data_IF_055295309352
#
_entry.id   IF_055295309352
#
_cell.length_a   1.000
_cell.length_b   1.000
_cell.length_c   1.000
_cell.angle_alpha   90.00
_cell.angle_beta   90.00
_cell.angle_gamma   90.00
#
_symmetry.space_group_name_H-M   'P 1'
#
loop_
_entity.id
_entity.type
_entity.pdbx_description
1 polymer ?
#
# COMPACT_ATOMS: atom_id res chain seq x y z
N UNK A 1 3.94 1.54 -9.90
CA UNK A 1 5.01 1.78 -10.57
C UNK A 1 5.99 1.74 -9.38
N UNK A 2 7.47 1.58 -8.92
CA UNK A 2 8.18 1.91 -8.46
C UNK A 2 9.57 2.51 -9.80
N UNK A 3 9.38 3.41 -10.26
CA UNK A 3 10.19 3.48 -11.83
C UNK A 3 11.75 3.52 -11.36
N UNK A 4 12.00 4.51 -10.49
CA UNK A 4 13.13 4.56 -10.21
C UNK A 4 14.41 3.34 -9.47
N UNK A 5 13.34 2.00 -9.55
CA UNK A 5 13.80 0.18 -9.01
C UNK A 5 13.44 -0.56 -10.52
N UNK A 6 12.89 -0.19 -11.54
CA UNK A 6 12.10 -0.75 -12.49
C UNK A 6 11.31 -1.94 -11.79
N UNK A 7 9.97 -1.31 -11.08
CA UNK A 7 9.53 -2.86 -10.44
C UNK A 7 8.33 -2.25 -10.52
N UNK A 8 6.95 -3.19 -10.82
CA UNK A 8 5.90 -3.10 -10.87
C UNK A 8 5.27 -4.23 -9.60
N UNK A 9 4.53 -3.04 -8.45
CA UNK A 9 4.56 -3.61 -7.18
C UNK A 9 2.80 -4.18 -7.75
N UNK A 10 1.98 -5.14 -7.15
CA UNK A 10 0.95 -5.73 -6.63
C UNK A 10 0.36 -5.92 -5.72
N UNK A 11 -0.96 -5.62 -5.16
CA UNK A 11 -1.25 -6.27 -3.94
C UNK A 11 -1.83 -7.89 -4.55
N UNK A 12 -1.43 -8.45 -3.62
CA UNK A 12 -1.18 -9.87 -3.93
C UNK A 12 -2.82 -10.28 -3.01
N UNK A 13 -3.58 -10.14 -2.73
CA UNK A 13 -5.04 -10.12 -1.86
C UNK A 13 -5.36 -11.62 -0.98
N UNK A 14 -5.50 -12.56 -2.64
CA UNK A 14 -5.50 -13.94 -1.98
C UNK A 14 -4.23 -14.58 -0.87
N UNK A 15 -3.55 -13.94 -1.02
CA UNK A 15 -2.29 -14.50 -0.26
C UNK A 15 -1.19 -13.21 0.52
N UNK A 16 -2.24 -12.28 0.82
CA UNK A 16 -1.74 -11.49 2.45
C UNK A 16 -0.48 -10.42 2.22
N UNK A 17 -0.40 -10.26 0.66
CA UNK A 17 0.94 -9.36 0.50
C UNK A 17 1.81 -8.88 -0.77
N UNK A 18 2.43 -7.88 -0.77
CA UNK A 18 2.31 -7.50 -1.94
C UNK A 18 3.47 -8.11 -2.66
N UNK A 19 3.55 -8.27 -4.04
CA UNK A 19 4.61 -8.78 -5.19
C UNK A 19 4.83 -8.01 -5.93
N UNK A 20 6.25 -8.22 -5.88
CA UNK A 20 7.04 -6.51 -7.05
C UNK A 20 7.45 -7.89 -8.00
N UNK A 21 7.42 -7.11 -9.36
CA UNK A 21 8.18 -7.65 -10.42
C UNK A 21 9.15 -7.53 -11.04
N UNK A 22 10.17 -7.52 -11.69
CA UNK A 22 11.26 -7.19 -12.53
C UNK A 22 10.32 -6.40 -13.58
N UNK A 23 10.56 -5.07 -14.03
CA UNK A 23 10.40 -4.83 -15.74
C UNK A 23 11.46 -4.40 -16.87
N UNK A 24 12.73 -5.05 -16.20
CA UNK A 24 13.92 -4.79 -16.62
C UNK A 24 13.88 -5.81 -17.61
N UNK A 25 13.94 -6.07 -18.96
CA UNK A 25 14.36 -7.06 -19.77
C UNK A 25 12.80 -7.90 -20.37
N UNK A 26 11.27 -7.50 -20.00
CA UNK A 26 10.24 -8.21 -20.17
C UNK A 26 10.71 -9.63 -19.28
N UNK A 27 11.51 -9.91 -18.47
CA UNK A 27 11.35 -11.22 -18.18
C UNK A 27 10.10 -11.51 -16.69
N UNK A 28 9.50 -10.56 -16.27
CA UNK A 28 8.30 -10.68 -14.72
C UNK A 28 8.71 -11.40 -13.57
N UNK A 29 10.12 -11.33 -13.45
CA UNK A 29 10.02 -12.36 -12.45
C UNK A 29 10.18 -11.35 -10.92
N UNK A 30 9.65 -12.69 -10.17
CA UNK A 30 9.30 -11.79 -9.13
C UNK A 30 10.62 -11.32 -8.16
N UNK A 31 10.92 -9.81 -8.11
CA UNK A 31 12.45 -9.73 -7.44
C UNK A 31 11.91 -9.06 -5.79
N UNK A 32 10.71 -8.80 -5.29
CA UNK A 32 10.82 -9.05 -3.74
C UNK A 32 9.31 -9.25 -3.50
N UNK A 33 9.21 -9.82 -2.01
CA UNK A 33 7.59 -10.10 -2.06
C UNK A 33 7.69 -9.70 -0.35
N UNK A 34 7.11 -8.85 -0.24
CA UNK A 34 6.79 -7.67 0.82
C UNK A 34 5.49 -8.84 1.78
N UNK A 35 5.36 -9.52 2.97
CA UNK A 35 4.89 -9.94 3.84
C UNK A 35 5.45 -9.41 5.48
N UNK A 36 4.24 -9.82 6.45
CA UNK A 36 4.39 -8.75 7.45
C UNK A 36 3.14 -9.58 8.46
N UNK A 37 3.27 -9.96 9.66
CA UNK A 37 2.45 -10.37 10.00
C UNK A 37 1.48 -10.09 10.65
N UNK A 38 1.36 -8.45 10.41
CA UNK A 38 0.46 -7.46 10.76
C UNK A 38 -0.51 -7.16 9.71
N UNK A 39 0.32 -7.76 8.52
CA UNK A 39 -0.61 -7.06 6.64
C UNK A 39 -1.68 -8.53 7.25
N UNK A 40 -2.64 -7.96 6.59
CA UNK A 40 -3.83 -8.42 6.26
C UNK A 40 -4.11 -8.89 4.58
N UNK A 41 -5.19 -8.71 4.34
CA UNK A 41 -6.01 -9.00 3.16
C UNK A 41 -5.41 -7.55 2.36
N UNK A 42 -4.88 -7.41 1.36
CA UNK A 42 -4.30 -5.92 0.98
C UNK A 42 -5.15 -5.65 -0.13
N UNK A 43 -5.86 -4.36 -0.39
CA UNK A 43 -6.80 -3.92 -1.37
C UNK A 43 -6.14 -2.96 -2.37
N UNK A 44 -5.59 -2.24 -2.00
CA UNK A 44 -4.70 -1.43 -2.75
C UNK A 44 -3.44 -0.94 -2.43
N UNK A 45 -2.67 -0.64 -2.79
CA UNK A 45 -1.16 0.33 -2.96
C UNK A 45 -0.72 1.66 -3.77
N UNK A 46 -0.27 2.17 -2.68
CA UNK A 46 0.44 3.31 -3.65
C UNK A 46 2.08 3.16 -3.41
N UNK A 47 2.75 4.54 -4.44
CA UNK A 47 4.00 4.51 -4.05
C UNK A 47 4.50 6.04 -4.10
N UNK A 48 4.70 6.41 -2.90
CA UNK A 48 5.56 7.91 -2.59
C UNK A 48 6.80 7.94 -2.99
N UNK A 49 6.76 8.20 -4.22
CA UNK A 49 8.28 8.51 -4.88
C UNK A 49 9.13 9.71 -4.24
N UNK A 50 9.04 10.30 -3.28
CA UNK A 50 9.96 11.78 -2.55
C UNK A 50 10.02 10.35 -0.99
N UNK A 51 9.73 10.53 -0.45
CA UNK A 51 9.84 9.48 0.77
C UNK A 51 10.66 8.00 0.56
N UNK A 52 10.61 7.38 -0.97
CA UNK A 52 10.42 6.82 -1.12
C UNK A 52 9.79 5.13 -0.22
N UNK A 53 8.18 5.64 -0.01
CA UNK A 53 7.46 4.49 0.92
C UNK A 53 6.41 4.21 -0.03
N UNK A 54 6.09 2.87 -0.25
CA UNK A 54 4.61 2.66 -0.32
C UNK A 54 3.61 2.30 0.96
N UNK A 55 2.30 2.70 0.83
CA UNK A 55 1.37 2.77 1.56
C UNK A 55 0.66 1.48 0.88
N UNK A 56 0.16 1.15 1.78
CA UNK A 56 -0.60 -0.38 1.55
C UNK A 56 -2.40 -0.22 2.63
N UNK A 57 -3.77 -0.30 2.04
CA UNK A 57 -4.76 -0.29 2.63
C UNK A 57 -5.40 -1.95 2.94
N UNK A 58 -5.63 -2.48 3.84
CA UNK A 58 -6.75 -3.53 3.99
C UNK A 58 -7.66 -3.08 4.96
N UNK A 59 -8.82 -3.82 3.69
CA UNK A 59 -10.09 -3.48 4.90
C UNK A 59 -10.22 -4.75 6.17
N UNK A 60 -11.95 -4.17 6.25
CA UNK A 60 -11.87 -4.76 8.09
C UNK A 60 -12.03 -6.07 8.14
N UNK A 61 -11.35 -7.18 8.78
CA UNK A 61 -12.39 -8.10 8.70
C UNK A 61 -13.26 -8.69 10.11
N UNK A 62 -13.36 -9.95 10.26
CA UNK A 62 -13.88 -9.94 11.41
C UNK A 62 -13.53 -10.12 12.47
N UNK A 63 -12.07 -9.84 12.55
CA UNK A 63 -11.16 -9.84 13.97
C UNK A 63 -10.33 -8.37 14.02
N UNK A 64 -10.03 -7.86 12.81
CA UNK A 64 -9.01 -6.52 12.44
C UNK A 64 -9.91 -5.49 11.87
N UNK A 65 -9.37 -4.52 12.40
CA UNK A 65 -10.28 -3.18 11.69
C UNK A 65 -9.42 -2.96 10.32
N UNK A 66 -10.29 -2.41 9.64
CA UNK A 66 -9.32 -1.57 7.93
C UNK A 66 -7.95 -1.06 8.86
N UNK A 67 -6.88 -0.99 8.36
CA UNK A 67 -5.49 -0.52 8.82
C UNK A 67 -4.92 -0.42 7.49
N UNK A 68 -4.32 1.18 7.26
CA UNK A 68 -3.23 1.39 6.60
C UNK A 68 -1.85 0.93 6.88
N UNK A 69 -1.37 0.86 6.19
CA UNK A 69 0.41 0.50 6.37
C UNK A 69 1.54 1.21 5.53
N UNK A 70 2.83 1.35 5.88
CA UNK A 70 3.74 2.19 5.10
C UNK A 70 4.59 0.99 5.34
N UNK A 71 5.24 1.04 4.35
CA UNK A 71 6.45 0.18 3.81
C UNK A 71 7.70 0.78 3.31
N UNK A 72 8.81 0.71 3.29
CA UNK A 72 9.94 1.12 2.78
C UNK A 72 9.97 0.74 1.37
N UNK A 73 9.98 1.48 0.62
CA UNK A 73 10.70 1.20 -0.75
C UNK A 73 12.32 1.50 -0.88
N UNK A 74 12.89 1.87 0.27
CA UNK A 74 14.19 2.23 0.05
C UNK A 74 14.64 0.63 -0.83
N UNK A 75 16.15 0.76 -1.52
CA UNK A 75 16.57 -0.66 -1.72
C UNK A 75 17.09 -1.56 -0.31
N UNK A 76 17.74 -1.03 0.64
CA UNK A 76 18.44 -1.50 1.34
C UNK A 76 17.20 -1.81 2.70
N UNK A 77 16.17 -1.51 2.62
CA UNK A 77 15.04 -1.90 3.39
C UNK A 77 13.82 -1.94 2.73
N UNK A 78 13.74 -2.75 1.72
CA UNK A 78 12.56 -2.49 0.80
C UNK A 78 11.93 -3.76 1.38
N UNK A 79 10.64 -3.36 1.60
CA UNK A 79 9.59 -4.40 2.41
C UNK A 79 9.29 -4.14 4.10
N UNK A 80 10.27 -3.42 4.66
CA UNK A 80 10.25 -2.96 6.17
C UNK A 80 9.17 -2.63 6.43
N UNK A 81 8.40 -2.84 7.38
CA UNK A 81 7.27 -2.13 7.84
C UNK A 81 7.90 -0.82 8.45
N UNK A 82 7.43 0.22 8.36
CA UNK A 82 7.65 1.28 8.93
C UNK A 82 6.55 1.75 10.19
N UNK A 83 5.24 1.89 9.64
CA UNK A 83 3.99 2.32 10.30
C UNK A 83 2.84 1.42 10.27
N UNK A 84 1.88 1.49 10.78
CA UNK A 84 -0.16 1.34 10.62
C UNK A 84 -0.65 2.11 10.94
N UNK A 85 -1.38 2.94 10.62
CA UNK A 85 -1.82 3.84 10.57
C UNK A 85 -3.51 4.01 10.52
N UNK A 86 -4.71 3.97 11.37
CA UNK A 86 -5.88 3.55 11.61
C UNK A 86 -6.87 4.44 10.40
N UNK A 87 -7.50 3.80 9.73
CA UNK A 87 -8.35 4.39 8.96
C UNK A 87 -9.63 5.23 9.84
N UNK A 88 -9.96 6.62 10.20
CA UNK A 88 -10.40 6.92 11.23
C UNK A 88 -11.87 7.06 11.66
N UNK A 89 -12.86 6.26 10.78
CA UNK A 89 -14.14 5.76 10.39
C UNK A 89 -14.77 4.20 10.82
N UNK A 90 -15.80 4.44 11.28
CA UNK A 90 -16.11 3.12 11.67
C UNK A 90 -16.49 2.59 10.62
N UNK A 91 -16.45 2.71 8.87
CA UNK A 91 -16.30 1.67 7.88
C UNK A 91 -15.50 1.46 7.52
N UNK A 92 -15.72 0.61 6.89
CA UNK A 92 -14.11 -1.10 6.93
C UNK A 92 -13.78 -1.56 5.82
N UNK A 93 -14.56 -0.99 4.51
CA UNK A 93 -14.26 -1.48 3.12
C UNK A 93 -13.25 -0.50 2.13
N UNK A 94 -12.16 -0.34 2.53
CA UNK A 94 -11.51 0.77 1.38
C UNK A 94 -11.04 -0.53 0.35
N UNK A 95 -10.99 -0.25 -0.35
CA UNK A 95 -10.74 -0.91 -1.88
C UNK A 95 -9.95 -0.26 -3.02
N UNK A 96 -9.69 1.39 -2.84
CA UNK A 96 -8.76 2.26 -3.48
C UNK A 96 -7.70 2.82 -2.42
N UNK A 97 -6.86 3.12 -3.27
CA UNK A 97 -5.80 3.97 -2.70
C UNK A 97 -5.12 5.21 -3.89
N UNK A 98 -4.99 6.06 -3.68
CA UNK A 98 -3.90 6.92 -4.42
C UNK A 98 -3.44 8.01 -4.03
N UNK A 99 -2.05 8.85 -4.18
CA UNK A 99 -1.80 9.87 -3.36
C UNK A 99 -1.66 11.39 -4.33
N UNK A 100 -1.67 12.47 -3.95
CA UNK A 100 -1.32 13.61 -4.30
C UNK A 100 -0.10 13.64 -4.76
N UNK A 101 0.10 14.40 -6.04
CA UNK A 101 1.36 14.69 -7.00
C UNK A 101 2.36 15.43 -5.92
N UNK A 102 2.03 16.28 -4.66
CA UNK A 102 2.87 17.00 -4.41
C UNK A 102 3.26 15.98 -2.59
N UNK A 103 2.74 14.43 -2.81
CA UNK A 103 2.76 13.43 -1.87
C UNK A 103 2.58 14.12 -0.51
N UNK A 104 1.79 15.28 -0.21
CA UNK A 104 1.20 15.47 0.85
C UNK A 104 -0.37 14.88 1.40
N UNK A 105 -1.15 14.43 0.50
CA UNK A 105 -2.64 13.47 1.03
C UNK A 105 -2.29 12.51 0.40
N UNK A 106 -3.05 11.80 1.13
CA UNK A 106 -3.80 10.18 0.21
C UNK A 106 -5.16 10.17 0.47
N UNK A 107 -5.67 9.33 -0.57
CA UNK A 107 -7.12 9.67 -1.05
C UNK A 107 -7.44 7.86 -0.79
N UNK A 108 -8.46 7.29 -0.27
CA UNK A 108 -8.56 6.12 0.07
C UNK A 108 -10.02 6.17 -0.47
N UNK A 109 -10.69 5.13 -1.72
CA UNK A 109 -11.80 5.10 -1.77
C UNK A 109 -12.49 3.91 -0.97
N UNK A 110 -13.72 4.45 -0.59
CA UNK A 110 -14.35 3.24 -0.13
C UNK A 110 -15.75 2.75 -0.94
N UNK A 111 -15.90 1.93 -1.11
CA UNK A 111 -17.16 1.19 -1.24
C UNK A 111 -18.21 1.12 -0.67
N UNK A 112 -18.46 0.69 0.67
CA UNK A 112 -19.55 0.74 1.57
C UNK A 112 -19.13 1.70 3.12
N UNK A 113 -19.31 3.23 2.93
CA UNK A 113 -20.90 3.73 1.77
C UNK A 113 -19.48 4.12 0.57
N UNK A 114 -20.23 4.59 -0.33
CA UNK A 114 -19.43 4.64 -1.60
C UNK A 114 -18.78 6.29 -0.73
N UNK A 115 -17.44 6.63 -1.19
CA UNK A 115 -16.90 8.16 -0.92
C UNK A 115 -15.76 7.68 -1.47
N UNK A 116 -14.85 9.19 -0.81
CA UNK A 116 -12.92 9.22 -0.96
C UNK A 116 -12.93 9.80 0.56
N UNK A 117 -12.23 9.52 1.10
CA UNK A 117 -11.79 10.25 2.37
C UNK A 117 -10.19 10.55 1.91
N UNK A 118 -9.95 12.01 2.56
CA UNK A 118 -8.58 12.08 2.45
C UNK A 118 -7.48 12.60 3.86
N UNK A 119 -6.70 11.99 3.88
CA UNK A 119 -5.70 11.91 4.66
C UNK A 119 -4.24 12.75 4.58
N UNK A 120 -4.00 13.89 5.72
CA UNK A 120 -3.16 14.48 5.39
C UNK A 120 -1.42 13.74 6.02
N UNK A 121 -0.28 13.52 5.19
CA UNK A 121 1.05 12.95 5.09
C UNK A 121 1.84 14.25 6.10
N UNK A 122 1.74 13.94 7.15
CA UNK A 122 2.94 15.01 8.04
C UNK A 122 3.87 14.36 7.72
N UNK A 123 5.10 15.40 7.65
CA UNK A 123 6.18 15.06 7.91
C UNK A 123 6.62 14.52 9.29
#
# INVERSE_FOLDING_TARGET
LIESLNLICVADRENQRIVCFNTKNDEGNVKYIIENTLLNTVYAITYDSTRNYIYAISGKTRFSPAIGYTFSANPNSFGSLISTWKLLDKYGEPHDLTMSLDGRSLFVGEIRPNRIISFDIFN
#
